data_IF_019988797868
#
_entry.id   IF_019988797868
#
_cell.length_a   1.000
_cell.length_b   1.000
_cell.length_c   1.000
_cell.angle_alpha   90.00
_cell.angle_beta   90.00
_cell.angle_gamma   90.00
#
_symmetry.space_group_name_H-M   'P 1'
#
loop_
_entity.id
_entity.type
_entity.pdbx_description
1 polymer ?
#
# COMPACT_ATOMS: atom_id res chain seq x y z
N UNK A 1 11.28 -23.05 1.11
CA UNK A 1 11.39 -22.05 2.48
C UNK A 1 10.14 -21.87 3.21
N UNK A 2 9.86 -21.55 4.06
CA UNK A 2 9.00 -21.52 5.46
C UNK A 2 8.94 -19.93 5.24
N UNK A 3 7.83 -19.12 5.24
CA UNK A 3 7.19 -18.11 5.28
C UNK A 3 5.87 -18.04 6.36
N UNK A 4 6.24 -18.96 7.13
CA UNK A 4 5.06 -19.06 8.34
C UNK A 4 6.42 -18.34 9.40
N UNK A 5 7.28 -18.02 9.65
CA UNK A 5 7.87 -16.97 10.53
C UNK A 5 7.71 -15.58 9.79
N UNK A 6 7.03 -15.30 8.86
CA UNK A 6 6.92 -14.03 8.69
C UNK A 6 5.78 -13.36 9.03
N UNK A 7 5.97 -12.46 10.09
CA UNK A 7 4.59 -11.91 10.56
C UNK A 7 4.24 -10.79 9.34
N UNK A 8 3.68 -11.10 8.48
CA UNK A 8 3.16 -10.19 7.48
C UNK A 8 1.55 -10.21 7.76
N UNK A 9 0.95 -8.65 8.40
CA UNK A 9 -0.34 -8.73 8.35
C UNK A 9 -0.82 -9.21 6.40
N UNK A 10 -1.87 -9.81 6.38
CA UNK A 10 -2.35 -10.26 5.05
C UNK A 10 -3.60 -8.93 4.99
N UNK A 11 -3.65 -8.78 3.57
CA UNK A 11 -4.55 -7.76 3.32
C UNK A 11 -6.02 -8.29 3.71
N UNK A 12 -6.74 -7.54 4.35
CA UNK A 12 -8.29 -8.04 4.76
C UNK A 12 -9.14 -7.75 3.10
N UNK A 13 -10.06 -8.29 3.30
CA UNK A 13 -10.84 -7.60 1.64
C UNK A 13 -11.14 -6.35 1.61
N UNK A 14 -11.16 -5.60 2.65
CA UNK A 14 -11.30 -4.17 2.78
C UNK A 14 -10.16 -3.68 2.31
N UNK A 15 -8.96 -3.81 2.41
CA UNK A 15 -7.62 -3.82 1.84
C UNK A 15 -7.12 -3.68 0.49
N UNK A 16 -7.86 -4.71 0.12
CA UNK A 16 -8.03 -5.25 -1.25
C UNK A 16 -8.59 -4.21 -1.77
N UNK A 17 -9.80 -4.24 -1.57
CA UNK A 17 -10.56 -3.11 -2.13
C UNK A 17 -10.03 -1.61 -2.05
N UNK A 18 -9.32 -1.30 -1.00
CA UNK A 18 -8.64 0.00 -0.64
C UNK A 18 -7.38 0.11 -2.06
N UNK A 19 -6.96 -1.00 -1.73
CA UNK A 19 -5.72 -0.83 -2.71
C UNK A 19 -5.64 -0.96 -4.27
N UNK A 20 -7.48 -1.82 -4.54
CA UNK A 20 -7.65 -1.18 -6.19
C UNK A 20 -7.98 0.23 -6.24
N UNK A 21 -8.90 1.02 -5.44
CA UNK A 21 -9.24 2.01 -5.97
C UNK A 21 -7.56 2.99 -6.04
N UNK A 22 -7.00 3.03 -4.95
CA UNK A 22 -5.71 3.81 -4.63
C UNK A 22 -4.99 3.79 -5.89
N UNK A 23 -4.63 2.43 -6.65
CA UNK A 23 -3.77 1.99 -8.02
C UNK A 23 -4.51 2.58 -8.94
N UNK A 24 -5.86 2.57 -9.31
CA UNK A 24 -6.33 3.17 -10.00
C UNK A 24 -6.68 4.54 -10.33
N UNK A 25 -6.43 5.03 -8.88
CA UNK A 25 -6.01 6.63 -9.03
C UNK A 25 -4.94 7.23 -9.45
N UNK A 26 -3.92 6.31 -8.79
CA UNK A 26 -2.32 6.05 -9.12
C UNK A 26 -2.42 6.08 -10.44
N UNK A 27 -3.04 4.89 -11.65
CA UNK A 27 -2.67 4.55 -12.64
C UNK A 27 -3.35 6.36 -14.25
N UNK A 28 -4.60 6.77 -12.80
CA UNK A 28 -4.87 7.97 -13.97
C UNK A 28 -4.30 9.27 -13.54
N UNK A 29 -3.15 9.55 -12.89
CA UNK A 29 -1.87 10.18 -12.54
C UNK A 29 -0.63 9.79 -13.35
N UNK A 30 -0.64 8.97 -13.26
CA UNK A 30 0.70 7.83 -13.86
C UNK A 30 1.91 7.81 -12.72
N UNK A 31 1.24 7.97 -11.98
CA UNK A 31 2.37 7.75 -10.62
C UNK A 31 2.06 6.26 -9.78
N UNK A 32 1.94 5.55 -10.48
CA UNK A 32 1.76 4.28 -10.05
C UNK A 32 3.03 3.46 -9.34
N UNK A 33 3.81 3.80 -10.33
CA UNK A 33 4.91 3.38 -9.25
C UNK A 33 5.42 3.84 -8.10
N UNK A 34 5.46 5.34 -8.01
CA UNK A 34 5.66 6.15 -6.70
C UNK A 34 4.60 5.61 -5.85
N UNK A 35 3.57 5.38 -6.12
CA UNK A 35 2.71 4.78 -4.67
C UNK A 35 2.95 3.95 -4.25
N UNK A 36 3.20 2.89 -4.93
CA UNK A 36 3.39 1.76 -4.64
C UNK A 36 4.86 1.76 -3.91
N UNK A 37 6.02 2.60 -4.38
CA UNK A 37 7.16 2.56 -3.63
C UNK A 37 6.77 3.29 -2.42
N UNK A 38 6.27 3.98 -2.29
CA UNK A 38 6.07 5.37 -1.24
C UNK A 38 5.42 4.02 0.19
N UNK A 39 4.22 3.27 -0.47
CA UNK A 39 3.58 2.46 0.14
C UNK A 39 4.54 1.09 1.02
N UNK A 40 5.49 1.06 0.13
CA UNK A 40 6.18 -0.02 0.81
C UNK A 40 7.13 0.93 1.89
N UNK A 41 7.62 2.28 1.45
CA UNK A 41 8.74 2.36 2.23
C UNK A 41 7.50 2.64 3.69
N UNK A 42 6.48 3.04 3.38
CA UNK A 42 5.46 3.14 4.63
C UNK A 42 5.72 1.86 5.79
N UNK A 43 5.13 1.10 4.92
CA UNK A 43 4.64 -0.16 5.91
C UNK A 43 6.47 -0.78 6.59
N UNK A 44 7.48 -0.25 5.75
CA UNK A 44 9.00 -0.53 6.39
C UNK A 44 9.04 0.25 7.38
N UNK A 45 8.91 1.40 7.44
CA UNK A 45 8.78 2.73 9.21
C UNK A 45 7.82 2.05 10.03
N UNK A 46 6.60 1.58 9.30
CA UNK A 46 5.76 1.42 10.41
C UNK A 46 5.21 -0.11 10.19
N UNK A 47 6.06 -0.96 11.06
CA UNK A 47 4.89 -2.40 10.66
C UNK A 47 3.41 -2.54 10.88
N UNK A 48 3.09 -1.74 11.59
CA UNK A 48 1.48 -1.89 12.58
C UNK A 48 0.55 -1.81 10.92
N UNK A 49 1.37 -0.70 10.12
CA UNK A 49 0.59 -0.30 8.96
C UNK A 49 -0.03 -1.37 8.05
N UNK A 50 -1.34 -1.54 7.50
CA UNK A 50 -1.74 -2.26 7.01
C UNK A 50 -1.60 -1.89 5.27
N UNK A 51 -1.62 -2.98 4.13
CA UNK A 51 -1.09 -2.65 3.18
C UNK A 51 -2.20 -1.16 2.61
N UNK A 52 -3.67 -1.21 2.93
CA UNK A 52 -4.36 -0.10 2.79
C UNK A 52 -3.87 0.90 3.48
N UNK A 53 -3.93 1.28 4.22
CA UNK A 53 -3.26 1.96 4.60
C UNK A 53 -1.92 2.61 4.32
N UNK A 54 -1.14 1.67 4.04
CA UNK A 54 -0.08 2.41 2.88
C UNK A 54 -0.13 2.91 1.81
N UNK A 55 -1.15 2.66 1.11
CA UNK A 55 -1.37 3.15 0.03
C UNK A 55 -2.22 4.30 0.03
N UNK A 56 -2.84 4.30 1.03
CA UNK A 56 -3.76 5.92 0.89
C UNK A 56 -2.89 6.59 1.66
N UNK A 57 -1.81 6.45 2.41
CA UNK A 57 -0.46 7.13 2.57
C UNK A 57 0.38 7.73 1.14
N UNK A 58 0.38 6.26 0.46
CA UNK A 58 1.01 6.89 -1.01
C UNK A 58 0.45 7.82 -1.59
N UNK A 59 -0.88 7.47 -1.83
CA UNK A 59 -1.69 8.60 -2.33
C UNK A 59 -1.83 10.02 -2.06
N UNK A 60 -1.75 9.74 -0.47
CA UNK A 60 -1.68 11.31 -0.50
C UNK A 60 -0.41 11.97 -0.27
N UNK A 61 0.33 11.12 -0.44
CA UNK A 61 2.25 12.24 -0.49
C UNK A 61 2.23 12.57 -2.05
N UNK A 62 1.68 12.14 -3.16
CA UNK A 62 1.84 12.02 -4.29
C UNK A 62 0.79 12.42 -5.15
N UNK A 63 -0.60 12.53 -4.85
CA UNK A 63 -1.23 13.02 -5.43
C UNK A 63 -2.00 14.23 -4.58
N UNK A 64 -1.86 15.35 -4.67
CA UNK A 64 -2.44 16.56 -4.09
C UNK A 64 -3.17 17.27 -4.93
#
# INVERSE_FOLDING_TARGET
MQIDDITINEPSEEDYKIIDEQLDNAMESGLEVEVIYWALVAMQKNPKLTPGEAFILGILEWIK
#
